data_IF_021364738042
#
_entry.id   IF_021364738042
#
_cell.length_a   1.000
_cell.length_b   1.000
_cell.length_c   1.000
_cell.angle_alpha   90.00
_cell.angle_beta   90.00
_cell.angle_gamma   90.00
#
_symmetry.space_group_name_H-M   'P 1'
#
loop_
_entity.id
_entity.type
_entity.pdbx_description
1 polymer ?
#
# COMPACT_ATOMS: atom_id res chain seq x y z
N UNK A 1 -16.10 4.68 2.47
CA UNK A 1 -15.41 6.16 2.24
C UNK A 1 -14.33 6.80 3.06
N UNK A 2 -13.04 6.25 3.38
CA UNK A 2 -12.46 6.94 4.59
C UNK A 2 -11.11 7.54 4.25
N UNK A 3 -11.35 8.55 4.67
CA UNK A 3 -10.11 9.77 3.23
C UNK A 3 -9.18 9.69 4.93
N UNK A 4 -8.03 9.72 4.32
CA UNK A 4 -6.59 9.50 4.89
C UNK A 4 -5.39 10.49 4.10
N UNK A 5 -4.79 10.69 4.92
CA UNK A 5 -2.96 11.40 4.66
C UNK A 5 -1.71 10.21 4.55
N UNK A 6 -1.33 10.13 3.23
CA UNK A 6 -0.46 8.77 3.21
C UNK A 6 0.74 9.70 2.58
N UNK A 7 1.60 9.02 3.48
CA UNK A 7 3.21 9.97 3.31
C UNK A 7 4.57 8.63 3.15
N UNK A 8 5.30 9.46 2.38
CA UNK A 8 6.00 8.19 1.71
C UNK A 8 7.75 8.59 1.91
N UNK A 9 8.37 8.07 2.86
CA UNK A 9 9.78 8.31 3.47
C UNK A 9 11.03 7.47 2.60
N UNK A 10 12.23 7.71 2.37
CA UNK A 10 13.23 7.22 1.86
C UNK A 10 14.15 7.00 3.29
N UNK A 11 13.68 6.83 4.26
CA UNK A 11 14.30 7.20 5.86
C UNK A 11 13.42 6.76 6.43
N UNK A 12 13.61 4.85 7.19
CA UNK A 12 12.81 4.13 8.20
C UNK A 12 12.74 5.14 9.71
N UNK A 13 13.92 5.84 10.24
CA UNK A 13 13.64 6.59 10.98
C UNK A 13 13.02 7.78 11.24
N UNK A 14 13.14 8.66 10.06
CA UNK A 14 12.60 9.77 9.79
C UNK A 14 10.48 9.11 9.77
N UNK A 15 10.63 7.94 9.02
CA UNK A 15 9.08 7.82 9.11
C UNK A 15 8.73 7.44 10.57
N UNK A 16 9.94 7.14 11.39
CA UNK A 16 9.55 6.73 13.33
C UNK A 16 8.86 7.96 13.69
N UNK A 17 9.86 8.73 13.58
CA UNK A 17 9.79 10.01 14.42
C UNK A 17 8.26 10.95 13.66
N UNK A 18 7.94 10.71 12.67
CA UNK A 18 6.83 11.30 12.08
C UNK A 18 5.36 10.73 12.30
N UNK A 19 6.03 9.16 12.62
CA UNK A 19 4.43 8.03 13.15
C UNK A 19 3.94 8.66 14.95
N UNK A 20 5.88 8.62 15.39
CA UNK A 20 5.49 8.97 16.99
C UNK A 20 5.18 10.69 17.22
N UNK A 21 5.38 11.52 15.96
CA UNK A 21 5.12 12.78 16.46
C UNK A 21 3.40 12.34 15.89
N UNK A 22 2.68 12.20 15.15
CA UNK A 22 1.38 12.37 14.68
C UNK A 22 0.89 11.37 14.34
N UNK A 23 1.35 9.83 14.98
CA UNK A 23 0.28 8.89 15.22
C UNK A 23 -0.09 8.14 14.28
N UNK A 24 -0.99 7.47 13.80
CA UNK A 24 -1.21 6.64 12.92
C UNK A 24 -0.76 5.46 12.77
N UNK A 25 -0.79 4.69 11.12
CA UNK A 25 -0.07 3.32 10.73
C UNK A 25 0.93 3.27 10.03
N UNK A 26 2.10 3.29 10.52
CA UNK A 26 3.61 2.96 9.97
C UNK A 26 3.80 1.62 9.25
N UNK A 27 4.02 1.81 7.86
CA UNK A 27 4.58 0.21 7.24
C UNK A 27 6.12 0.35 6.59
N UNK A 28 6.81 -0.06 7.50
CA UNK A 28 8.10 -0.08 7.20
C UNK A 28 8.76 -1.56 6.59
N UNK A 29 9.55 -1.26 5.62
CA UNK A 29 10.14 -2.08 4.86
C UNK A 29 11.33 -2.88 5.92
N UNK A 30 11.29 -4.41 5.30
CA UNK A 30 11.46 -5.51 6.40
C UNK A 30 12.77 -5.72 5.58
N UNK A 31 13.40 -5.47 4.02
CA UNK A 31 13.96 -6.38 3.44
C UNK A 31 15.71 -5.34 3.58
N UNK A 32 15.73 -4.21 4.25
CA UNK A 32 16.44 -3.16 4.03
C UNK A 32 17.33 -3.06 2.52
N UNK A 33 16.45 -3.11 1.57
CA UNK A 33 16.90 -2.93 0.13
C UNK A 33 16.79 -1.71 -0.39
N UNK A 34 17.12 -0.49 0.40
CA UNK A 34 16.99 1.16 0.20
C UNK A 34 17.40 1.68 -0.90
N UNK A 35 18.72 0.43 -2.07
CA UNK A 35 18.64 0.68 -3.39
C UNK A 35 17.69 0.86 -4.54
N UNK A 36 16.51 0.02 -4.47
CA UNK A 36 16.12 -0.59 -5.72
C UNK A 36 14.13 -0.75 -4.92
N UNK A 37 14.50 0.28 -3.68
CA UNK A 37 12.44 0.43 -3.60
C UNK A 37 12.42 1.59 -3.64
N UNK A 38 10.93 2.06 -3.91
CA UNK A 38 10.34 3.69 -3.98
C UNK A 38 10.22 4.12 -2.92
N UNK A 39 10.51 3.34 -1.67
CA UNK A 39 10.19 4.25 -0.13
C UNK A 39 11.06 3.22 0.49
N UNK A 40 11.53 3.54 1.85
CA UNK A 40 11.66 3.08 3.40
C UNK A 40 10.34 2.54 3.71
N UNK A 41 9.37 3.53 3.82
CA UNK A 41 8.11 3.82 4.62
C UNK A 41 7.47 4.44 4.06
N UNK A 42 5.55 3.82 4.11
CA UNK A 42 4.43 4.61 4.45
C UNK A 42 4.02 4.97 5.82
N UNK A 43 3.85 5.78 5.95
CA UNK A 43 3.11 6.57 6.97
C UNK A 43 1.30 6.82 6.67
N UNK A 44 0.21 6.16 7.33
CA UNK A 44 -1.41 6.68 7.12
C UNK A 44 -1.47 7.37 7.95
N UNK A 45 -2.11 8.54 8.02
CA UNK A 45 -2.57 9.43 9.30
C UNK A 45 -3.93 10.67 9.14
N UNK A 46 -4.03 10.71 9.98
CA UNK A 46 -5.16 11.53 9.76
C UNK A 46 -5.02 12.94 10.41
N UNK A 47 -3.74 13.12 10.74
CA UNK A 47 -3.46 14.37 11.71
C UNK A 47 -3.60 15.77 11.08
N UNK A 48 -4.11 16.40 11.61
CA UNK A 48 -4.44 17.92 11.12
C UNK A 48 -3.22 18.42 10.18
N UNK A 49 -1.76 18.44 11.03
CA UNK A 49 -0.61 19.60 10.97
C UNK A 49 -0.33 18.57 9.28
N UNK A 50 -0.69 19.17 8.26
CA UNK A 50 -0.83 18.73 7.23
C UNK A 50 0.87 19.04 6.71
N UNK A 51 1.03 21.23 7.51
CA UNK A 51 1.88 21.13 6.34
C UNK A 51 3.45 20.43 7.23
N UNK A 52 3.54 20.31 8.84
CA UNK A 52 4.28 19.73 9.34
C UNK A 52 4.54 18.14 8.78
N UNK A 53 3.66 17.70 8.30
CA UNK A 53 4.14 16.38 7.59
C UNK A 53 4.48 16.34 6.35
N UNK A 54 3.81 17.39 5.46
CA UNK A 54 4.60 17.95 3.84
C UNK A 54 6.40 18.13 4.55
N UNK A 55 6.61 18.95 5.65
CA UNK A 55 7.95 19.30 5.39
C UNK A 55 8.98 18.31 5.82
N UNK A 56 8.57 17.00 6.52
CA UNK A 56 9.22 15.95 6.93
C UNK A 56 9.26 14.44 5.95
N UNK A 57 8.39 14.46 5.16
CA UNK A 57 7.81 13.17 4.05
C UNK A 57 8.94 13.90 2.64
N UNK A 58 10.07 12.92 2.63
CA UNK A 58 11.11 13.61 1.68
C UNK A 58 10.83 12.51 0.26
N UNK A 59 9.99 11.44 0.19
CA UNK A 59 9.95 10.79 -1.02
C UNK A 59 8.18 11.23 -1.62
N UNK A 60 7.21 11.43 -0.75
CA UNK A 60 5.63 11.53 -1.36
C UNK A 60 4.80 12.23 0.04
N UNK A 61 3.75 12.26 -0.80
CA UNK A 61 2.40 13.35 0.15
C UNK A 61 1.15 12.96 -0.73
N UNK A 62 0.35 11.92 -0.19
CA UNK A 62 -1.14 12.27 -0.72
C UNK A 62 -2.13 11.99 0.40
N UNK A 63 -3.74 12.32 -0.66
CA UNK A 63 -4.44 12.29 0.24
C UNK A 63 -5.13 11.08 -0.31
N UNK A 64 -5.77 10.36 0.58
CA UNK A 64 -5.88 8.52 0.26
C UNK A 64 -7.31 8.66 0.63
N UNK A 65 -8.04 7.35 -0.32
CA UNK A 65 -9.00 6.63 0.30
C UNK A 65 -8.74 5.64 0.30
N UNK A 66 -9.14 5.02 1.54
CA UNK A 66 -8.62 3.68 2.01
C UNK A 66 -10.07 2.82 2.13
N UNK A 67 -9.88 1.71 1.34
CA UNK A 67 -10.94 0.82 1.03
C UNK A 67 -10.48 -0.45 1.55
N UNK A 68 -11.11 -1.50 2.56
CA UNK A 68 -11.10 -2.44 2.91
C UNK A 68 -11.51 -3.53 2.09
N UNK A 69 -10.70 -3.75 1.61
CA UNK A 69 -11.65 -5.37 0.83
C UNK A 69 -11.60 -6.46 1.45
N UNK A 70 -10.84 -6.99 2.30
CA UNK A 70 -10.96 -7.74 3.11
C UNK A 70 -10.49 -7.63 4.86
N UNK A 71 -10.87 -7.22 5.32
CA UNK A 71 -11.21 -7.25 6.83
C UNK A 71 -9.40 -8.03 7.49
N UNK A 72 -9.37 -7.58 8.53
CA UNK A 72 -8.52 -8.49 9.28
C UNK A 72 -8.69 -9.23 9.87
N UNK A 73 -8.80 -10.11 10.55
CA UNK A 73 -9.34 -10.97 12.11
C UNK A 73 -9.08 -10.28 13.37
N UNK A 74 -7.50 -10.26 13.54
CA UNK A 74 -7.42 -9.78 14.79
C UNK A 74 -6.57 -8.32 14.26
N UNK A 75 -6.68 -7.39 15.67
CA UNK A 75 -6.16 -5.85 15.23
C UNK A 75 -5.69 -5.75 16.54
N UNK A 76 -4.42 -5.63 16.79
CA UNK A 76 -3.50 -5.23 18.03
C UNK A 76 -3.85 -3.55 18.25
N UNK A 77 -4.26 -2.40 18.71
CA UNK A 77 -4.82 -1.41 18.94
C UNK A 77 -3.32 -0.34 18.35
N UNK A 78 -2.44 -0.93 19.50
CA UNK A 78 -1.26 0.13 19.56
C UNK A 78 -0.02 -0.79 19.43
N UNK A 79 1.18 -0.77 18.45
CA UNK A 79 2.12 -1.45 18.25
C UNK A 79 2.72 -2.46 16.97
N UNK A 80 3.37 -3.07 17.35
CA UNK A 80 3.19 -4.27 15.86
C UNK A 80 2.40 -5.06 15.58
N UNK A 81 1.52 -5.00 14.29
CA UNK A 81 0.80 -6.00 14.02
C UNK A 81 1.56 -7.33 13.80
N UNK A 82 0.80 -8.66 13.91
CA UNK A 82 1.28 -9.75 13.35
C UNK A 82 1.16 -10.26 11.74
N UNK A 83 1.92 -11.33 11.39
CA UNK A 83 2.15 -10.93 9.60
C UNK A 83 3.26 -10.24 8.78
N UNK A 84 2.79 -9.89 7.77
CA UNK A 84 3.77 -8.88 6.42
C UNK A 84 2.66 -8.52 5.62
N UNK A 85 2.86 -7.46 5.20
CA UNK A 85 2.03 -6.84 3.92
C UNK A 85 3.30 -6.50 2.72
N UNK A 86 2.42 -7.06 1.68
CA UNK A 86 3.10 -6.88 0.17
C UNK A 86 2.77 -5.26 -0.11
N UNK A 87 2.94 -4.22 -0.39
CA UNK A 87 2.75 -2.78 -1.04
C UNK A 87 3.02 -3.21 -2.21
N UNK A 88 1.86 -2.63 -2.85
CA UNK A 88 2.27 -2.51 -4.90
C UNK A 88 1.65 -1.02 -5.08
N UNK A 89 2.58 -0.21 -5.33
CA UNK A 89 2.00 0.77 -6.03
C UNK A 89 1.74 0.93 -7.15
N UNK A 90 0.42 1.33 -7.59
CA UNK A 90 0.09 1.10 -9.19
C UNK A 90 0.21 2.56 -9.60
N UNK A 91 -0.01 2.66 -10.53
CA UNK A 91 0.30 3.74 -11.42
C UNK A 91 -0.40 3.56 -12.88
N UNK A 92 -1.69 4.37 -13.38
CA UNK A 92 -2.59 4.06 -13.96
C UNK A 92 -2.14 3.64 -15.15
N UNK A 93 -3.43 2.78 -16.02
CA UNK A 93 -2.87 2.48 -17.40
C UNK A 93 -3.16 3.86 -18.29
N UNK A 94 -2.04 4.63 -18.89
CA UNK A 94 -2.43 5.83 -19.57
C UNK A 94 -3.67 6.08 -20.53
N UNK A 95 -4.08 4.62 -21.05
CA UNK A 95 -4.98 4.39 -21.95
C UNK A 95 -6.32 4.76 -21.37
N UNK A 96 -6.25 4.33 -19.84
CA UNK A 96 -8.00 4.47 -19.41
C UNK A 96 -7.80 6.09 -18.48
N UNK A 97 -6.61 6.03 -17.59
CA UNK A 97 -6.60 7.42 -17.25
C UNK A 97 -7.06 7.20 -15.26
N UNK A 98 -6.77 7.91 -14.80
CA UNK A 98 -6.82 7.44 -13.04
C UNK A 98 -8.43 7.10 -13.12
N UNK A 99 -9.27 7.51 -13.43
CA UNK A 99 -11.02 7.39 -12.93
C UNK A 99 -11.31 6.25 -13.29
N UNK A 100 -11.20 5.26 -14.82
CA UNK A 100 -11.57 4.13 -15.27
C UNK A 100 -10.46 2.79 -14.57
N UNK A 101 -9.00 3.48 -14.55
CA UNK A 101 -8.09 2.44 -13.89
C UNK A 101 -8.46 1.90 -12.14
N UNK A 102 -9.30 3.10 -11.69
CA UNK A 102 -9.12 3.38 -10.03
C UNK A 102 -11.27 2.01 -10.32
N UNK A 103 -11.67 2.16 -10.72
CA UNK A 103 -12.95 1.81 -10.63
C UNK A 103 -13.02 0.01 -11.66
N UNK A 104 -12.02 -0.05 -12.14
CA UNK A 104 -11.89 -1.61 -12.42
C UNK A 104 -10.93 -2.33 -11.45
N UNK A 105 -9.53 -1.64 -10.70
CA UNK A 105 -9.12 -1.94 -9.73
C UNK A 105 -9.97 -2.24 -8.60
N UNK A 106 -11.17 -1.37 -8.58
CA UNK A 106 -11.91 -1.50 -6.82
C UNK A 106 -13.02 -2.53 -7.29
N UNK A 107 -13.91 -2.21 -8.69
CA UNK A 107 -15.01 -3.36 -9.13
C UNK A 107 -14.54 -4.52 -9.52
N UNK A 108 -13.75 -4.78 -9.96
CA UNK A 108 -13.18 -6.66 -11.13
C UNK A 108 -11.98 -6.48 -10.53
N UNK A 109 -10.75 -6.42 -10.38
CA UNK A 109 -9.64 -6.15 -9.30
C UNK A 109 -9.96 -7.13 -8.28
N UNK A 110 -10.29 -6.37 -7.29
CA UNK A 110 -10.26 -6.84 -5.84
C UNK A 110 -11.40 -8.16 -5.57
N UNK A 111 -12.07 -8.15 -6.64
CA UNK A 111 -13.14 -9.67 -6.14
C UNK A 111 -11.89 -10.87 -7.19
N UNK A 112 -11.46 -10.42 -7.86
CA UNK A 112 -10.42 -11.59 -8.82
C UNK A 112 -9.15 -11.78 -7.77
N UNK A 113 -8.59 -10.70 -6.79
CA UNK A 113 -7.61 -11.32 -6.61
C UNK A 113 -7.85 -11.73 -5.15
N UNK A 114 -9.05 -11.80 -4.63
CA UNK A 114 -9.21 -12.21 -3.20
C UNK A 114 -10.10 -13.41 -3.66
N UNK A 115 -10.12 -14.02 -4.83
CA UNK A 115 -10.32 -15.29 -5.51
C UNK A 115 -9.07 -15.84 -5.30
N UNK A 116 -8.49 -15.17 -5.89
CA UNK A 116 -7.13 -16.14 -6.29
C UNK A 116 -5.65 -16.19 -5.22
N UNK A 117 -5.44 -15.00 -4.20
CA UNK A 117 -4.80 -14.97 -3.08
C UNK A 117 -5.41 -15.80 -1.77
N UNK A 118 -5.47 -17.25 -2.08
CA UNK A 118 -6.20 -17.87 -0.82
C UNK A 118 -5.58 -17.45 0.56
N UNK A 119 -4.00 -17.46 0.40
CA UNK A 119 -3.26 -17.05 1.44
C UNK A 119 -3.17 -15.45 2.30
N UNK A 120 -4.02 -14.66 1.38
CA UNK A 120 -4.28 -13.09 1.99
C UNK A 120 -4.96 -13.50 2.92
N UNK A 121 -4.62 -13.03 3.87
CA UNK A 121 -5.43 -12.75 5.47
C UNK A 121 -6.00 -11.10 5.34
N UNK A 122 -5.57 -10.19 4.85
CA UNK A 122 -6.52 -8.78 4.44
C UNK A 122 -5.92 -8.40 3.49
N UNK A 123 -6.63 -7.07 3.36
CA UNK A 123 -6.38 -6.64 1.41
C UNK A 123 -6.99 -4.86 1.72
N UNK A 124 -6.33 -4.18 1.63
CA UNK A 124 -7.11 -2.63 1.65
C UNK A 124 -6.47 -2.27 0.38
N UNK A 125 -6.88 -1.35 -0.39
CA UNK A 125 -6.17 -0.27 -1.28
C UNK A 125 -6.63 1.11 -1.12
N UNK A 126 -5.71 2.02 -1.41
CA UNK A 126 -5.38 3.16 -0.82
C UNK A 126 -5.29 3.81 -1.89
N UNK A 127 -6.60 4.30 -2.73
CA UNK A 127 -6.84 5.22 -3.89
C UNK A 127 -6.15 6.96 -4.15
N UNK A 128 -5.41 7.01 -4.70
CA UNK A 128 -4.71 8.35 -4.51
C UNK A 128 -5.60 9.66 -4.78
N UNK A 129 -6.34 10.32 -4.08
CA UNK A 129 -7.40 11.74 -4.80
C UNK A 129 -6.56 12.56 -5.13
N UNK A 130 -5.63 12.68 -4.22
CA UNK A 130 -5.00 14.20 -4.47
C UNK A 130 -3.14 14.02 -3.99
N UNK A 131 -2.28 14.26 -5.31
CA UNK A 131 -0.74 14.59 -5.16
C UNK A 131 -0.72 15.98 -4.44
N UNK A 132 0.16 15.92 -3.37
CA UNK A 132 0.81 17.21 -2.88
C UNK A 132 2.06 17.18 -3.34
N UNK A 133 2.82 16.01 -3.30
CA UNK A 133 4.20 16.32 -4.00
C UNK A 133 4.55 14.64 -3.84
N UNK A 134 5.67 14.76 -4.40
CA UNK A 134 6.43 13.30 -4.64
C UNK A 134 6.05 12.60 -6.57
N UNK A 135 6.12 11.24 -6.76
CA UNK A 135 6.03 10.82 -7.90
C UNK A 135 4.54 10.08 -8.08
N UNK A 136 4.06 10.26 -9.50
CA UNK A 136 2.78 10.04 -9.89
C UNK A 136 1.89 8.31 -9.73
N UNK A 137 2.09 8.84 -8.36
CA UNK A 137 1.21 7.45 -8.07
C UNK A 137 -0.44 7.20 -7.83
N UNK A 138 -0.86 6.52 -8.48
CA UNK A 138 -2.30 6.53 -8.51
C UNK A 138 -2.94 5.62 -7.33
N UNK A 139 -2.22 4.63 -6.63
CA UNK A 139 -2.40 3.83 -5.52
C UNK A 139 -1.62 2.64 -4.75
N UNK A 140 -1.95 3.04 -4.07
CA UNK A 140 -1.68 1.61 -3.18
C UNK A 140 -2.21 0.39 -2.76
N UNK A 141 -1.77 -0.90 -3.25
CA UNK A 141 -2.47 -2.22 -2.49
C UNK A 141 -1.69 -2.54 -1.43
N UNK A 142 -2.40 -2.89 -0.26
CA UNK A 142 -1.83 -3.22 0.93
C UNK A 142 -2.57 -4.84 0.98
N UNK A 143 -1.96 -5.80 0.42
CA UNK A 143 -1.99 -7.15 0.25
C UNK A 143 -1.30 -7.94 1.93
N UNK A 144 -1.36 -8.19 3.15
CA UNK A 144 -1.62 -8.44 4.01
C UNK A 144 -1.61 -10.48 4.03
N UNK A 145 -0.48 -10.92 5.02
CA UNK A 145 -0.40 -12.73 5.26
C UNK A 145 0.16 -12.78 6.58
N UNK A 146 -0.41 -13.62 6.57
CA UNK A 146 0.22 -14.31 8.19
C UNK A 146 1.81 -14.69 8.45
N UNK A 147 2.48 -14.33 7.39
CA UNK A 147 3.98 -14.07 7.56
C UNK A 147 4.81 -13.54 6.04
N UNK A 148 6.11 -13.54 6.48
CA UNK A 148 6.51 -13.11 5.05
C UNK A 148 6.61 -14.16 4.40
N UNK A 149 6.82 -15.69 4.75
CA UNK A 149 7.15 -16.67 4.30
C UNK A 149 6.03 -17.10 2.86
N UNK A 150 4.43 -16.83 3.51
CA UNK A 150 3.65 -16.81 3.13
C UNK A 150 3.10 -15.89 2.07
N UNK A 151 3.72 -14.78 2.09
CA UNK A 151 3.92 -13.69 0.96
C UNK A 151 4.70 -13.82 -0.15
N UNK A 152 6.04 -14.64 0.29
CA UNK A 152 6.96 -14.90 -0.95
C UNK A 152 6.22 -16.19 -1.42
N UNK A 153 5.89 -17.34 -0.75
CA UNK A 153 6.00 -18.67 -1.44
C UNK A 153 4.45 -19.15 -1.77
N UNK A 154 3.35 -18.40 -1.07
CA UNK A 154 2.11 -18.81 -1.50
C UNK A 154 0.91 -17.42 -1.39
N UNK A 155 1.74 -16.43 -2.15
CA UNK A 155 1.10 -15.34 -3.26
C UNK A 155 0.05 -15.81 -4.02
N UNK A 156 0.55 -16.87 -4.90
CA UNK A 156 -0.64 -17.02 -6.19
C UNK A 156 -0.78 -18.75 -5.29
N UNK A 157 -2.30 -19.06 -5.15
CA UNK A 157 -2.42 -20.72 -5.34
C UNK A 157 -2.30 -21.35 -6.16
N UNK A 158 -2.07 -20.65 -7.41
CA UNK A 158 -1.52 -21.54 -8.44
C UNK A 158 -1.30 -20.58 -9.74
N UNK A 159 -0.71 -21.54 -10.67
CA UNK A 159 0.11 -20.64 -12.20
C UNK A 159 -1.22 -20.23 -12.92
N UNK A 160 -2.21 -20.88 -12.97
CA UNK A 160 -3.32 -20.22 -13.92
C UNK A 160 -3.83 -18.69 -13.08
N UNK A 161 -3.70 -19.08 -12.07
CA UNK A 161 -4.38 -17.60 -10.99
C UNK A 161 -3.32 -16.13 -11.31
N UNK A 162 -1.68 -16.85 -11.15
CA UNK A 162 -0.52 -15.79 -11.58
C UNK A 162 -1.15 -15.20 -12.66
N UNK A 163 -1.06 -16.16 -14.07
CA UNK A 163 -1.54 -15.41 -15.14
C UNK A 163 -2.70 -14.28 -15.18
N UNK A 164 -3.93 -15.12 -14.74
CA UNK A 164 -5.42 -13.93 -14.68
C UNK A 164 -4.80 -13.46 -13.99
N UNK A 165 -4.45 -12.66 -13.08
CA UNK A 165 -3.66 -11.50 -12.14
C UNK A 165 -3.12 -10.90 -13.10
N UNK A 166 -2.66 -11.27 -13.75
CA UNK A 166 -0.94 -10.17 -14.73
C UNK A 166 -1.78 -9.93 -15.72
N UNK A 167 -2.24 -10.47 -16.14
CA UNK A 167 -3.47 -9.93 -17.20
C UNK A 167 -4.40 -9.03 -17.45
N UNK A 168 -5.04 -9.20 -15.66
CA UNK A 168 -6.36 -8.18 -15.60
C UNK A 168 -5.30 -6.76 -14.97
N UNK A 169 -4.25 -7.50 -14.06
CA UNK A 169 -3.25 -5.83 -13.51
C UNK A 169 -3.27 -5.09 -14.64
N UNK A 170 -2.59 -5.58 -16.06
CA UNK A 170 -2.75 -5.21 -17.32
C UNK A 170 -3.03 -4.42 -18.21
N UNK A 171 -4.49 -4.41 -17.51
CA UNK A 171 -5.90 -3.49 -18.24
C UNK A 171 -5.99 -2.68 -17.42
N UNK A 172 -5.44 -2.17 -16.36
CA UNK A 172 -5.86 -1.18 -15.36
C UNK A 172 -4.78 -0.55 -14.94
N UNK A 173 -3.48 -1.10 -14.93
CA UNK A 173 -2.37 -0.25 -14.54
C UNK A 173 -1.11 -0.59 -15.36
N UNK A 174 -0.63 0.72 -15.52
CA UNK A 174 0.80 0.82 -16.17
C UNK A 174 1.47 -0.03 -15.22
N UNK A 175 1.81 -1.73 -15.34
CA UNK A 175 3.34 -2.36 -15.05
C UNK A 175 4.66 -2.15 -14.93
N UNK A 176 5.00 -1.02 -16.47
CA UNK A 176 6.57 -1.24 -16.15
C UNK A 176 6.70 0.77 -15.07
N UNK A 177 5.49 1.30 -15.40
CA UNK A 177 6.00 2.47 -14.79
C UNK A 177 5.77 2.13 -12.99
N UNK A 178 4.38 1.41 -12.61
CA UNK A 178 4.55 0.97 -11.41
C UNK A 178 6.30 0.47 -10.88
N UNK A 179 6.36 1.01 -9.72
CA UNK A 179 7.23 0.55 -8.97
C UNK A 179 7.11 -1.10 -8.24
N UNK A 180 8.35 -1.39 -8.21
CA UNK A 180 8.55 -2.66 -7.36
C UNK A 180 7.96 -2.95 -5.97
N UNK A 181 7.23 -4.20 -5.59
CA UNK A 181 6.69 -4.77 -4.35
C UNK A 181 7.66 -4.00 -3.43
N UNK A 182 7.44 -3.76 -2.40
CA UNK A 182 8.15 -3.61 -0.88
C UNK A 182 7.19 -4.24 0.28
N UNK A 183 7.67 -5.22 0.83
CA UNK A 183 7.79 -5.91 1.69
C UNK A 183 7.67 -5.18 2.92
N UNK A 184 6.70 -4.98 4.02
CA UNK A 184 6.21 -4.24 5.31
C UNK A 184 6.22 -4.87 6.37
N UNK A 185 6.61 -4.45 7.34
CA UNK A 185 5.61 -4.38 8.64
C UNK A 185 4.69 -3.23 9.07
N UNK A 186 3.72 -3.84 9.45
CA UNK A 186 2.93 -2.77 10.15
C UNK A 186 3.13 -2.73 11.73
N UNK A 187 2.80 -1.00 11.72
CA UNK A 187 3.13 -1.00 13.63
C UNK A 187 1.96 0.83 13.69
N UNK A 188 0.93 0.30 14.46
CA UNK A 188 0.21 1.35 14.76
C UNK A 188 1.08 2.08 15.90
N UNK A 189 0.11 3.73 15.72
CA UNK A 189 0.86 4.74 16.78
C UNK A 189 -0.59 5.24 17.04
N UNK A 190 -0.64 5.66 18.87
CA UNK A 190 -1.48 6.26 19.04
C UNK A 190 -1.83 7.93 18.20
N UNK A 191 -3.29 7.88 18.23
CA UNK A 191 -3.39 9.19 17.08
C UNK A 191 -3.82 10.05 18.39
#
# INVERSE_FOLDING_TARGET
MTVELCFAFSSKRAARQAAEAFGGVLYEDVKDRLHHQPFAALLCTNHPDLTALLSVADVGAYRVDRRVMKARDTLIPVGPQPGAIGVFTMVANPKLGHHAADEHWRDEHAPLALSIHLAMSHYAQLSVLHRFKGPAWDGFALCGFESIEDLETRFFATKAGARLIAEDVNRFADTQASPRRVVVQETRYKT
#
